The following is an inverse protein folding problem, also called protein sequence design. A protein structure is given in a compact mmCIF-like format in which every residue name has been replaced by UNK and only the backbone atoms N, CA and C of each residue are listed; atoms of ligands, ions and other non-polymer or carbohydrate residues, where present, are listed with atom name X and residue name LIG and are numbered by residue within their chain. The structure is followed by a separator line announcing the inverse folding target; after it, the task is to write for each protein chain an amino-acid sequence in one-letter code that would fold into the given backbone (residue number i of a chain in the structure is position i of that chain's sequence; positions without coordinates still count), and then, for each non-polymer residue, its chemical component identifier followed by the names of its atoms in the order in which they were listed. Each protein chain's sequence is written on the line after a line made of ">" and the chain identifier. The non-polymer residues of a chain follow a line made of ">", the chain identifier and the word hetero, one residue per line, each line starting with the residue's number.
data_IF_524906807512
#
_entry.id   IF_524906807512
#
_cell.length_a   1.000
_cell.length_b   1.000
_cell.length_c   1.000
_cell.angle_alpha   90.00
_cell.angle_beta   90.00
_cell.angle_gamma   90.00
#
_symmetry.space_group_name_H-M   'P 1'
#
loop_
_entity.id
_entity.type
_entity.pdbx_description
1 polymer ?
#
# COMPACT_ATOMS: atom_id res chain seq x y z
N UNK A 1 1.56 -16.13 7.34
CA UNK A 1 1.76 -14.38 6.86
C UNK A 1 3.26 -14.66 6.04
N UNK A 2 2.17 -13.82 5.01
CA UNK A 2 3.08 -14.17 3.50
C UNK A 2 3.38 -12.46 2.98
N UNK A 3 4.33 -12.08 2.77
CA UNK A 3 4.92 -10.49 2.87
C UNK A 3 4.97 -10.85 1.45
N UNK A 4 5.02 -9.61 0.19
CA UNK A 4 5.58 -9.21 -0.99
C UNK A 4 5.80 -7.74 -0.70
N UNK A 5 7.10 -7.59 -1.53
CA UNK A 5 7.80 -6.09 -1.49
C UNK A 5 7.57 -5.38 -2.96
N UNK A 6 7.21 -4.28 -3.66
CA UNK A 6 7.41 -3.58 -4.47
C UNK A 6 7.97 -2.40 -4.20
N UNK A 7 8.57 -1.76 -5.19
CA UNK A 7 10.21 -0.22 -5.07
C UNK A 7 10.49 -0.51 -6.44
N UNK A 8 10.22 0.75 -6.51
CA UNK A 8 11.03 1.93 -7.64
C UNK A 8 12.35 1.32 -8.51
N UNK A 9 13.03 0.18 -8.53
CA UNK A 9 14.23 -0.53 -8.61
C UNK A 9 13.47 -1.73 -9.16
N UNK A 10 12.25 -2.17 -9.09
CA UNK A 10 11.58 -3.52 -10.21
C UNK A 10 11.55 -3.21 -11.01
N UNK A 11 10.98 -4.23 -12.28
CA UNK A 11 10.55 -3.39 -13.61
C UNK A 11 9.03 -3.17 -13.78
N UNK A 12 8.73 -2.79 -14.33
CA UNK A 12 7.09 -2.42 -13.92
C UNK A 12 6.35 -3.74 -14.42
N UNK A 13 6.52 -4.85 -15.12
CA UNK A 13 6.10 -6.13 -14.97
C UNK A 13 5.84 -6.89 -13.35
N UNK A 14 7.10 -7.03 -12.87
CA UNK A 14 7.30 -7.50 -12.26
C UNK A 14 6.15 -6.24 -10.51
N UNK A 15 5.98 -4.92 -10.84
CA UNK A 15 5.40 -4.47 -9.80
C UNK A 15 3.82 -4.36 -10.13
N UNK A 16 3.63 -4.78 -11.45
CA UNK A 16 1.95 -4.81 -11.62
C UNK A 16 1.91 -6.52 -11.20
N UNK A 17 2.73 -7.72 -11.38
CA UNK A 17 2.65 -9.15 -10.81
C UNK A 17 2.24 -8.83 -9.44
N UNK A 18 3.18 -8.37 -8.77
CA UNK A 18 3.09 -8.06 -7.15
C UNK A 18 1.93 -7.25 -6.94
N UNK A 19 1.51 -6.28 -7.55
CA UNK A 19 -0.24 -5.56 -7.27
C UNK A 19 -0.99 -6.49 -7.33
N UNK A 20 -0.82 -7.56 -8.19
CA UNK A 20 -2.23 -8.20 -9.00
C UNK A 20 -2.29 -9.35 -7.92
N UNK A 21 -0.89 -9.58 -7.42
CA UNK A 21 -0.88 -10.67 -6.71
C UNK A 21 -1.49 -10.53 -5.01
N UNK A 22 -0.99 -9.51 -4.38
CA UNK A 22 -1.45 -8.73 -3.39
C UNK A 22 -3.00 -8.64 -3.44
N UNK A 23 -3.50 -7.80 -4.07
CA UNK A 23 -5.14 -7.60 -4.60
C UNK A 23 -5.93 -8.96 -4.21
N UNK A 24 -5.45 -9.94 -4.80
CA UNK A 24 -5.85 -11.34 -4.80
C UNK A 24 -5.65 -11.85 -3.83
N UNK A 25 -5.43 -11.48 -2.99
CA UNK A 25 -4.76 -11.76 -1.50
C UNK A 25 -4.13 -13.03 -1.31
N UNK A 26 -3.12 -13.19 -2.54
CA UNK A 26 -2.15 -14.33 -2.16
C UNK A 26 -1.56 -13.91 -1.33
N UNK A 27 -1.11 -12.58 -1.15
CA UNK A 27 -0.06 -12.05 0.37
C UNK A 27 -0.86 -11.31 1.49
N UNK A 28 -0.51 -11.30 2.47
CA UNK A 28 -1.08 -10.86 3.82
C UNK A 28 -0.84 -9.13 3.80
N UNK A 29 0.47 -9.17 3.47
CA UNK A 29 1.06 -7.64 3.54
C UNK A 29 1.99 -7.03 2.14
N UNK A 30 1.91 -5.94 1.67
CA UNK A 30 2.67 -5.33 0.95
C UNK A 30 3.47 -4.66 1.56
N UNK A 31 4.70 -4.55 1.14
CA UNK A 31 6.02 -3.92 2.02
C UNK A 31 6.46 -2.55 0.87
N UNK A 32 5.88 -1.72 0.77
CA UNK A 32 6.06 -0.66 -0.58
C UNK A 32 7.22 0.63 0.06
N UNK A 33 7.28 1.29 -0.94
CA UNK A 33 7.65 2.97 -1.21
C UNK A 33 6.56 3.71 -1.72
N UNK A 34 7.03 4.42 -1.89
CA UNK A 34 5.85 5.78 -2.08
C UNK A 34 6.14 5.90 -3.17
N UNK A 35 6.46 5.56 -3.99
CA UNK A 35 6.89 4.84 -5.35
C UNK A 35 4.91 4.22 -6.06
N UNK A 36 4.67 3.56 -5.45
CA UNK A 36 3.80 2.58 -5.45
C UNK A 36 2.18 3.35 -4.93
N UNK A 37 2.26 4.40 -5.47
CA UNK A 37 1.30 5.70 -5.55
C UNK A 37 0.74 5.77 -6.78
N UNK A 38 1.08 5.00 -7.81
CA UNK A 38 -0.48 5.08 -9.09
C UNK A 38 -1.57 4.13 -8.61
N UNK A 39 -2.45 4.95 -8.35
CA UNK A 39 -4.11 4.35 -8.33
C UNK A 39 -4.86 3.15 -7.39
N UNK A 40 -3.85 2.81 -6.57
CA UNK A 40 -4.31 1.49 -5.46
C UNK A 40 -5.08 1.74 -4.49
N UNK A 41 -6.45 1.57 -5.00
CA UNK A 41 -7.71 1.55 -4.17
C UNK A 41 -7.43 0.03 -4.01
N UNK A 42 -6.96 -0.54 -2.56
CA UNK A 42 -7.15 -2.23 -2.47
C UNK A 42 -8.31 -2.09 -1.49
N UNK A 43 -9.58 -2.22 -1.91
CA UNK A 43 -10.43 -2.23 -0.37
C UNK A 43 -10.71 -3.15 0.75
N UNK A 44 -9.92 -3.97 0.25
CA UNK A 44 -9.10 -5.19 1.48
C UNK A 44 -8.12 -4.94 2.29
N UNK A 45 -7.49 -3.50 1.94
CA UNK A 45 -6.43 -3.22 2.59
C UNK A 45 -7.17 -1.97 3.64
N UNK A 46 -7.16 -2.91 4.88
CA UNK A 46 -7.92 -1.83 6.17
C UNK A 46 -6.52 -1.16 6.48
N UNK A 47 -5.28 -1.95 7.16
CA UNK A 47 -4.23 -1.17 7.65
C UNK A 47 -3.32 -0.64 7.16
N UNK A 48 -2.83 0.49 7.48
CA UNK A 48 -1.70 1.37 6.68
C UNK A 48 -0.49 1.95 8.14
N UNK A 49 1.03 1.39 7.76
CA UNK A 49 1.74 1.43 8.15
C UNK A 49 2.87 2.09 8.14
N UNK A 50 3.01 3.28 8.30
CA UNK A 50 3.88 4.80 7.77
C UNK A 50 5.24 4.40 8.48
N UNK A 51 6.06 3.74 7.89
CA UNK A 51 8.05 3.94 8.41
C UNK A 51 8.05 5.48 8.51
N UNK A 52 8.80 5.87 9.37
CA UNK A 52 9.15 7.43 9.36
C UNK A 52 8.69 8.71 8.92
N UNK A 53 7.18 8.47 9.53
CA UNK A 53 6.23 9.46 9.15
C UNK A 53 6.74 11.21 9.04
N UNK A 54 7.92 11.14 9.86
CA UNK A 54 8.21 12.52 10.17
C UNK A 54 9.02 12.96 8.92
N UNK A 55 9.35 11.97 8.11
CA UNK A 55 9.63 11.94 6.51
C UNK A 55 8.93 12.37 5.38
N UNK A 56 7.71 12.88 5.85
CA UNK A 56 6.88 13.31 5.18
C UNK A 56 5.93 14.74 5.37
N UNK A 57 5.31 14.98 4.16
CA UNK A 57 4.38 16.34 4.12
C UNK A 57 3.07 15.68 4.68
N UNK A 58 2.31 16.49 5.47
CA UNK A 58 1.06 16.27 5.76
C UNK A 58 0.55 15.93 4.79
N UNK A 59 0.04 16.82 3.71
CA UNK A 59 -0.62 16.77 2.86
C UNK A 59 -0.63 14.99 2.13
N UNK A 60 1.06 14.68 2.04
CA UNK A 60 1.09 13.47 1.40
C UNK A 60 0.90 12.35 2.37
N UNK A 61 0.99 12.64 3.81
CA UNK A 61 0.25 12.02 4.67
C UNK A 61 -1.21 11.36 4.69
N UNK A 62 -1.86 12.66 4.61
CA UNK A 62 -3.84 12.80 3.81
C UNK A 62 -3.46 11.79 3.23
N UNK A 63 -2.93 12.10 1.79
CA UNK A 63 -3.42 10.93 0.38
C UNK A 63 -3.14 9.42 0.92
N UNK A 64 -1.82 9.19 1.57
CA UNK A 64 -1.65 7.96 2.05
C UNK A 64 -2.60 7.28 2.76
N UNK A 65 -3.10 8.28 3.83
CA UNK A 65 -4.68 7.83 4.49
C UNK A 65 -5.57 7.82 3.79
N UNK A 66 -5.90 8.17 2.59
CA UNK A 66 -6.91 8.22 1.87
C UNK A 66 -7.17 6.48 1.08
N UNK A 67 -6.01 6.25 1.10
CA UNK A 67 -6.25 4.90 -0.01
C UNK A 67 -6.44 3.36 1.06
N UNK A 68 -6.44 3.57 2.43
CA UNK A 68 -7.17 2.12 3.11
C UNK A 68 -8.53 2.78 3.68
N UNK A 69 -9.24 1.57 3.88
CA UNK A 69 -10.51 1.73 4.51
C UNK A 69 -11.60 2.52 3.10
N UNK A 70 -11.47 1.61 2.09
CA UNK A 70 -12.57 2.07 1.27
C UNK A 70 -13.77 0.81 1.34
N UNK A 71 -13.74 -0.04 2.19
CA UNK A 71 -14.40 -1.17 2.33
C UNK A 71 -15.32 -0.64 3.53
N UNK A 72 -16.48 -1.67 3.89
CA UNK A 72 -17.05 -1.25 5.32
C UNK A 72 -16.39 -1.81 6.39
N UNK A 73 -15.56 -1.73 6.65
CA UNK A 73 -14.40 -2.74 7.74
C UNK A 73 -13.66 -1.01 7.98
N UNK A 74 -13.16 -1.18 9.40
CA UNK A 74 -12.66 0.46 9.94
C UNK A 74 -11.64 0.07 9.47
N UNK A 75 -10.87 0.99 8.93
CA UNK A 75 -9.52 0.49 8.75
C UNK A 75 -8.68 1.90 9.68
N UNK A 76 -7.21 1.32 9.83
CA UNK A 76 -6.28 2.16 10.68
C UNK A 76 -4.82 2.34 9.87
N UNK A 77 -4.65 3.89 10.42
CA UNK A 77 -2.97 4.22 10.05
C UNK A 77 -2.47 4.42 11.02
N UNK A 78 -1.11 4.28 11.24
CA UNK A 78 -0.16 4.19 12.30
C UNK A 78 1.21 4.67 11.93
#
# INVERSE_FOLDING_TARGET
>A
MKVITAHGQMSPAQIEDTMTSFYEGRYDVLLSTTIVESGLDIPRANTLIIHRADMFGLAQLYQLRGRVGRSKVRAYAI
#
